data_IF_164802518129
#
_entry.id   IF_164802518129
#
_cell.length_a   1.000
_cell.length_b   1.000
_cell.length_c   1.000
_cell.angle_alpha   90.00
_cell.angle_beta   90.00
_cell.angle_gamma   90.00
#
_symmetry.space_group_name_H-M   'P 1'
#
loop_
_entity.id
_entity.type
_entity.pdbx_description
1 polymer ?
#
# COMPACT_ATOMS: atom_id res chain seq x y z
N UNK A 1 -24.26 8.11 -10.92
CA UNK A 1 -22.80 7.47 -10.93
C UNK A 1 -22.29 5.63 -10.57
N UNK A 2 -23.46 5.01 -11.05
CA UNK A 2 -23.02 3.93 -11.43
C UNK A 2 -23.11 3.69 -12.73
N UNK A 3 -23.36 4.52 -14.06
CA UNK A 3 -22.80 5.06 -15.38
C UNK A 3 -21.46 5.05 -15.23
N UNK A 4 -21.06 6.30 -14.63
CA UNK A 4 -19.24 6.44 -14.86
C UNK A 4 -18.71 5.20 -14.36
N UNK A 5 -19.18 4.60 -13.42
CA UNK A 5 -18.86 3.30 -13.33
C UNK A 5 -18.35 2.27 -14.05
N UNK A 6 -19.24 1.90 -14.94
CA UNK A 6 -20.10 0.95 -15.87
C UNK A 6 -18.94 1.31 -17.22
N UNK A 7 -18.98 2.76 -17.40
CA UNK A 7 -18.26 3.37 -18.30
C UNK A 7 -16.01 3.57 -18.27
N UNK A 8 -16.29 2.97 -17.37
CA UNK A 8 -14.65 3.55 -16.33
C UNK A 8 -14.24 1.68 -16.79
N UNK A 9 -15.04 0.91 -16.58
CA UNK A 9 -14.83 -0.43 -16.65
C UNK A 9 -14.62 -1.04 -17.96
N UNK A 10 -15.49 -1.09 -18.77
CA UNK A 10 -15.29 -1.21 -19.87
C UNK A 10 -14.20 -0.77 -20.89
N UNK A 11 -13.63 0.61 -20.00
CA UNK A 11 -12.64 1.14 -20.80
C UNK A 11 -11.09 0.62 -20.49
N UNK A 12 -11.32 -0.12 -19.27
CA UNK A 12 -10.20 -1.25 -18.45
C UNK A 12 -9.99 -2.07 -19.50
N UNK A 13 -10.95 -3.25 -19.66
CA UNK A 13 -10.77 -4.04 -20.19
C UNK A 13 -10.79 -4.30 -21.46
N UNK A 14 -11.27 -3.27 -22.70
CA UNK A 14 -11.02 -3.06 -23.62
C UNK A 14 -10.44 -1.97 -24.39
N UNK A 15 -10.18 -0.73 -23.47
CA UNK A 15 -9.56 0.46 -24.28
C UNK A 15 -7.54 0.08 -24.29
N UNK A 16 -7.27 0.76 -25.31
CA UNK A 16 -6.28 0.41 -25.40
C UNK A 16 -5.26 0.97 -24.00
N UNK A 17 -3.84 0.54 -24.10
CA UNK A 17 -2.90 0.80 -22.71
C UNK A 17 -2.79 2.30 -22.56
N UNK A 18 -2.66 2.87 -21.48
CA UNK A 18 -2.71 4.52 -21.34
C UNK A 18 -2.04 4.70 -22.41
N UNK A 19 -2.60 5.46 -23.33
CA UNK A 19 -1.21 6.16 -24.28
C UNK A 19 -0.34 7.33 -24.24
N UNK A 20 0.47 7.47 -24.80
CA UNK A 20 1.31 9.03 -24.80
C UNK A 20 0.95 9.78 -24.07
N UNK A 21 -0.49 10.50 -24.42
CA UNK A 21 -0.71 11.52 -24.09
C UNK A 21 -1.29 11.48 -22.65
N UNK A 22 -1.93 9.77 -21.60
CA UNK A 22 -1.90 9.80 -20.67
C UNK A 22 -0.89 10.08 -19.63
N UNK A 23 0.32 9.44 -20.09
CA UNK A 23 1.45 9.35 -19.25
C UNK A 23 1.95 10.84 -19.19
N UNK A 24 2.27 11.66 -19.93
CA UNK A 24 2.68 12.90 -20.12
C UNK A 24 1.80 13.73 -19.49
N UNK A 25 0.20 13.66 -19.28
CA UNK A 25 -0.40 14.26 -18.32
C UNK A 25 0.00 13.77 -17.02
N UNK A 26 -0.01 12.48 -16.42
CA UNK A 26 0.25 12.25 -15.22
C UNK A 26 2.00 12.52 -14.78
N UNK A 27 3.14 12.37 -15.61
CA UNK A 27 4.06 13.39 -15.51
C UNK A 27 4.17 14.45 -14.83
N UNK A 28 3.26 15.35 -15.79
CA UNK A 28 3.65 16.98 -15.68
C UNK A 28 2.54 16.91 -14.48
N UNK A 29 1.25 16.53 -13.86
CA UNK A 29 0.50 16.86 -12.66
C UNK A 29 1.71 16.54 -11.92
N UNK A 30 2.43 15.18 -11.93
CA UNK A 30 3.42 15.19 -10.82
C UNK A 30 4.51 15.91 -10.35
N UNK A 31 4.68 16.62 -11.61
CA UNK A 31 5.89 17.77 -11.38
C UNK A 31 5.85 18.88 -11.03
N UNK A 32 3.82 19.21 -11.17
CA UNK A 32 3.42 20.04 -10.40
C UNK A 32 3.18 20.36 -9.12
N UNK A 33 2.96 19.38 -8.83
CA UNK A 33 2.43 18.71 -7.44
C UNK A 33 3.69 18.41 -6.41
N UNK A 34 4.75 18.76 -6.84
CA UNK A 34 5.85 18.55 -6.52
C UNK A 34 6.76 19.61 -6.31
N UNK A 35 6.57 20.32 -6.97
CA UNK A 35 7.65 22.05 -7.08
C UNK A 35 8.02 22.17 -6.32
N UNK A 36 7.42 22.48 -4.94
CA UNK A 36 7.54 22.72 -3.56
C UNK A 36 8.52 21.60 -2.37
N UNK A 37 8.97 20.32 -3.40
CA UNK A 37 10.00 19.45 -2.13
C UNK A 37 11.68 20.12 -2.79
N UNK A 38 11.99 19.44 -2.18
CA UNK A 38 13.55 19.55 -2.07
C UNK A 38 14.14 19.22 -3.43
N UNK A 39 13.66 17.99 -3.61
CA UNK A 39 13.92 17.03 -4.86
C UNK A 39 13.41 18.66 -6.67
N UNK A 40 12.16 18.53 -6.15
CA UNK A 40 11.53 19.50 -6.92
C UNK A 40 12.28 20.70 -7.27
N UNK A 41 12.62 21.65 -6.30
CA UNK A 41 13.14 22.74 -6.44
C UNK A 41 15.32 22.57 -7.06
N UNK A 42 15.54 21.44 -6.60
CA UNK A 42 16.65 20.75 -7.20
C UNK A 42 17.23 20.94 -8.18
N UNK A 43 15.80 20.37 -9.06
CA UNK A 43 15.71 19.81 -10.46
C UNK A 43 14.84 20.48 -11.34
N UNK A 44 14.61 22.08 -10.56
CA UNK A 44 14.00 22.77 -11.09
C UNK A 44 12.30 22.56 -11.85
N UNK A 45 11.43 21.74 -11.31
CA UNK A 45 10.55 21.64 -11.69
C UNK A 45 9.32 22.27 -12.07
N UNK A 46 9.31 23.52 -11.41
CA UNK A 46 8.50 24.97 -11.71
C UNK A 46 8.99 25.09 -13.45
N UNK A 47 9.67 24.82 -14.03
CA UNK A 47 10.45 25.29 -15.93
C UNK A 47 9.80 24.00 -16.61
N UNK A 48 9.57 23.02 -15.75
CA UNK A 48 9.42 21.45 -17.05
C UNK A 48 7.99 21.56 -17.49
N UNK A 49 7.86 21.51 -18.86
CA UNK A 49 6.80 21.86 -20.09
C UNK A 49 6.76 20.56 -20.75
N UNK A 50 7.91 19.51 -21.14
CA UNK A 50 7.98 19.13 -21.93
C UNK A 50 8.73 17.66 -21.10
N UNK A 51 8.62 16.76 -21.68
CA UNK A 51 9.56 15.78 -21.60
C UNK A 51 11.03 15.72 -21.39
N UNK A 52 11.31 16.11 -22.65
CA UNK A 52 12.54 16.32 -22.81
C UNK A 52 13.37 17.17 -21.93
N UNK A 53 12.68 18.17 -21.42
CA UNK A 53 12.56 19.22 -20.43
C UNK A 53 12.93 18.23 -18.69
N UNK A 54 12.07 17.85 -18.51
CA UNK A 54 12.29 16.46 -17.39
C UNK A 54 14.08 15.79 -17.77
N UNK A 55 13.78 14.90 -18.94
CA UNK A 55 15.25 13.85 -18.68
C UNK A 55 16.58 14.75 -18.98
N UNK A 56 16.34 16.70 -19.18
CA UNK A 56 17.54 17.20 -19.10
C UNK A 56 17.57 17.70 -18.04
N UNK A 57 17.18 17.42 -17.10
CA UNK A 57 16.70 18.23 -15.73
C UNK A 57 17.15 17.03 -14.80
N UNK A 58 16.18 15.59 -15.06
CA UNK A 58 16.64 14.89 -13.86
C UNK A 58 17.13 13.63 -14.36
N UNK A 59 18.38 13.68 -14.47
CA UNK A 59 19.48 12.51 -14.79
C UNK A 59 18.80 10.90 -14.77
N UNK A 60 19.16 9.90 -14.72
CA UNK A 60 19.14 8.49 -14.10
C UNK A 60 19.63 8.64 -13.24
N UNK A 61 18.88 7.69 -12.08
CA UNK A 61 19.46 6.98 -10.73
C UNK A 61 19.15 6.20 -9.93
N UNK A 62 19.82 5.80 -8.52
CA UNK A 62 19.99 4.39 -8.27
C UNK A 62 18.83 4.80 -6.90
N UNK A 63 18.62 3.77 -5.96
CA UNK A 63 17.98 4.07 -4.70
C UNK A 63 19.44 4.63 -3.60
N UNK A 64 20.41 4.47 -3.90
CA UNK A 64 21.79 4.94 -3.54
C UNK A 64 21.49 6.52 -3.16
N UNK A 65 21.27 7.22 -4.47
CA UNK A 65 20.93 8.47 -4.47
C UNK A 65 19.75 9.25 -3.59
N UNK A 66 18.75 8.87 -3.21
CA UNK A 66 17.93 9.15 -2.25
C UNK A 66 18.45 9.05 -0.89
N UNK A 67 18.58 7.78 -0.54
CA UNK A 67 19.39 7.13 1.01
C UNK A 67 19.22 8.37 1.97
N UNK A 68 19.71 9.23 2.11
CA UNK A 68 19.53 10.94 2.86
C UNK A 68 18.63 11.14 2.87
N UNK A 69 17.67 11.25 1.85
CA UNK A 69 16.21 11.47 1.84
C UNK A 69 15.47 10.66 2.83
N UNK A 70 15.08 10.00 2.02
CA UNK A 70 14.60 8.84 2.93
C UNK A 70 15.00 8.64 4.37
N UNK A 71 16.04 8.54 4.78
CA UNK A 71 16.60 8.52 6.30
C UNK A 71 15.90 9.78 6.60
N UNK A 72 16.14 11.12 6.50
CA UNK A 72 15.33 12.50 6.82
C UNK A 72 13.96 12.54 6.61
N UNK A 73 13.36 11.90 6.00
CA UNK A 73 11.70 11.14 5.92
C UNK A 73 11.25 10.23 7.00
N UNK A 74 11.95 9.20 7.37
CA UNK A 74 12.41 8.34 8.46
C UNK A 74 12.43 9.58 10.01
N UNK A 75 12.86 10.25 10.21
CA UNK A 75 13.25 11.59 11.35
C UNK A 75 11.84 12.14 11.23
N UNK A 76 11.21 12.74 10.24
CA UNK A 76 9.89 13.27 10.44
C UNK A 76 9.89 14.39 9.62
N UNK A 77 11.03 14.70 8.42
CA UNK A 77 11.23 15.64 8.03
C UNK A 77 9.97 15.37 6.86
N UNK A 78 9.43 16.52 6.48
CA UNK A 78 8.47 16.69 5.11
C UNK A 78 9.16 17.55 4.12
N UNK A 79 8.97 17.22 2.74
CA UNK A 79 9.44 17.88 1.69
C UNK A 79 10.92 17.06 1.45
N UNK A 80 11.50 16.15 1.45
CA UNK A 80 12.78 15.74 1.05
C UNK A 80 12.46 15.23 -0.39
N UNK A 81 11.68 14.45 -0.78
CA UNK A 81 11.20 13.89 -2.05
C UNK A 81 10.08 14.48 -2.77
N UNK A 82 9.33 14.30 -1.70
CA UNK A 82 7.31 14.74 -2.36
C UNK A 82 6.81 16.01 -1.63
N UNK A 83 6.28 16.96 -1.91
CA UNK A 83 5.77 18.09 -0.91
C UNK A 83 4.75 17.62 -0.09
N UNK A 84 3.86 16.20 -0.32
CA UNK A 84 2.72 15.62 -0.03
C UNK A 84 3.53 15.18 1.33
N UNK A 85 2.95 14.67 2.55
CA UNK A 85 3.21 14.44 3.82
C UNK A 85 3.36 12.64 3.55
N UNK A 86 4.74 11.77 3.69
CA UNK A 86 4.67 10.76 4.16
C UNK A 86 4.18 10.05 4.98
N UNK A 87 3.03 8.97 4.38
CA UNK A 87 2.35 8.32 5.63
C UNK A 87 3.43 7.27 6.75
N UNK A 88 4.02 6.33 5.91
CA UNK A 88 4.76 5.46 6.42
C UNK A 88 6.18 5.04 4.90
N UNK A 89 6.64 4.80 5.06
CA UNK A 89 7.77 3.67 4.54
C UNK A 89 8.08 2.58 4.28
N UNK A 90 7.50 1.91 3.33
CA UNK A 90 7.17 0.68 2.76
C UNK A 90 8.26 -0.14 2.74
N UNK A 91 8.71 -1.32 3.81
CA UNK A 91 9.98 -2.31 3.15
C UNK A 91 9.59 -2.62 2.02
N UNK A 92 10.57 -2.91 0.86
CA UNK A 92 10.83 -3.38 -0.09
C UNK A 92 11.97 -4.14 -0.18
N UNK A 93 11.55 -5.96 0.07
CA UNK A 93 12.43 -6.73 -0.68
C UNK A 93 13.23 -7.13 -1.63
N UNK A 94 14.02 -6.29 -1.82
CA UNK A 94 15.45 -6.65 -3.11
C UNK A 94 16.06 -7.71 -3.15
N UNK A 95 16.02 -8.68 -3.95
CA UNK A 95 16.83 -10.26 -4.01
C UNK A 95 18.30 -10.56 -3.74
N UNK A 96 18.85 -8.83 -2.90
CA UNK A 96 19.90 -8.65 -3.56
C UNK A 96 20.65 -7.92 -2.51
N UNK A 97 19.80 -6.84 -1.96
CA UNK A 97 20.34 -5.47 -1.49
C UNK A 97 19.77 -5.34 0.19
N UNK A 98 20.29 -4.51 1.21
CA UNK A 98 19.39 -3.95 2.17
C UNK A 98 17.99 -3.80 1.89
N UNK A 99 16.98 -3.57 2.32
CA UNK A 99 15.51 -3.39 2.71
C UNK A 99 15.60 -2.23 1.86
N UNK A 100 14.94 -1.98 0.47
CA UNK A 100 14.50 -0.55 0.45
C UNK A 100 13.37 0.29 0.85
N UNK A 101 13.09 1.37 1.34
CA UNK A 101 11.98 2.00 2.00
C UNK A 101 11.42 2.79 1.46
N UNK A 102 10.41 2.72 0.66
CA UNK A 102 9.56 3.64 -0.27
C UNK A 102 8.77 4.37 0.34
N UNK A 103 8.72 5.95 0.36
CA UNK A 103 7.84 6.83 0.62
C UNK A 103 6.08 6.71 -0.13
N UNK A 104 5.65 6.36 1.44
CA UNK A 104 4.02 5.93 0.85
C UNK A 104 3.59 7.11 1.03
N UNK A 105 2.22 7.46 0.25
CA UNK A 105 1.83 8.73 0.29
C UNK A 105 0.12 8.55 0.65
N UNK A 106 -0.75 9.37 0.83
CA UNK A 106 -2.39 9.21 0.40
C UNK A 106 -2.52 8.77 -1.38
N UNK A 107 -1.81 10.13 -1.92
CA UNK A 107 -1.94 9.71 -3.29
C UNK A 107 -1.59 8.56 -3.71
N UNK A 108 -0.41 7.88 -3.37
CA UNK A 108 0.17 6.52 -3.72
C UNK A 108 -0.71 5.84 -3.44
N UNK A 109 -1.48 5.57 -2.34
CA UNK A 109 -2.33 4.60 -1.78
C UNK A 109 -3.68 4.91 -3.14
N UNK A 110 -4.04 5.89 -3.18
CA UNK A 110 -5.30 6.22 -4.12
C UNK A 110 -5.13 5.84 -5.09
N UNK A 111 -3.68 6.07 -6.13
CA UNK A 111 -2.91 5.43 -7.23
C UNK A 111 -3.14 4.02 -7.52
N UNK A 112 -2.91 3.57 -6.53
CA UNK A 112 -3.12 1.90 -6.32
C UNK A 112 -3.93 1.31 -6.59
N UNK A 113 -5.15 1.95 -5.66
CA UNK A 113 -6.40 1.17 -5.77
C UNK A 113 -6.93 2.03 -6.88
N UNK A 114 -6.93 2.31 -7.68
CA UNK A 114 -7.36 2.89 -9.34
C UNK A 114 -6.85 1.96 -10.12
N UNK A 115 -5.32 1.81 -10.14
CA UNK A 115 -5.10 0.49 -10.36
C UNK A 115 -5.39 -0.85 -10.53
N UNK A 116 -5.55 -1.38 -8.99
CA UNK A 116 -6.29 -2.64 -9.00
C UNK A 116 -8.20 -2.87 -9.00
N UNK A 117 -8.75 -1.62 -8.65
CA UNK A 117 -10.06 -1.64 -8.48
C UNK A 117 -10.80 -2.09 -10.21
N UNK A 118 -10.20 -2.09 -11.64
CA UNK A 118 -10.67 -2.02 -12.70
C UNK A 118 -10.50 -3.58 -12.74
N UNK A 119 -9.18 -4.26 -12.16
CA UNK A 119 -8.92 -5.97 -12.47
C UNK A 119 -10.15 -6.99 -11.75
N UNK A 120 -10.67 -6.02 -9.99
CA UNK A 120 -11.57 -6.39 -9.15
C UNK A 120 -12.37 -6.57 -9.98
N UNK A 121 -13.19 -5.97 -10.72
CA UNK A 121 -14.45 -5.59 -10.99
C UNK A 121 -14.45 -6.15 -12.49
N UNK A 122 -13.38 -6.41 -13.12
CA UNK A 122 -13.60 -6.97 -14.02
C UNK A 122 -13.65 -8.81 -13.74
N UNK A 123 -13.08 -9.43 -12.46
CA UNK A 123 -13.24 -10.28 -11.83
C UNK A 123 -14.64 -10.48 -11.83
N UNK A 124 -15.04 -9.99 -10.63
CA UNK A 124 -16.63 -9.91 -10.39
C UNK A 124 -17.61 -9.49 -11.34
N UNK A 125 -17.23 -8.79 -12.94
CA UNK A 125 -18.21 -8.72 -13.85
C UNK A 125 -18.31 -10.10 -14.58
N UNK A 126 -17.06 -10.90 -14.75
CA UNK A 126 -16.99 -12.08 -15.78
C UNK A 126 -17.50 -12.97 -15.25
N UNK A 127 -17.31 -13.40 -13.64
CA UNK A 127 -18.07 -14.17 -12.21
C UNK A 127 -19.06 -13.69 -11.37
N UNK A 128 -20.30 -13.35 -11.78
CA UNK A 128 -21.42 -12.68 -10.41
C UNK A 128 -21.36 -13.81 -9.66
N UNK A 129 -21.31 -14.97 -9.92
CA UNK A 129 -21.16 -15.39 -8.48
C UNK A 129 -20.41 -15.59 -7.33
N UNK A 130 -19.44 -14.64 -7.84
CA UNK A 130 -18.24 -14.14 -6.75
C UNK A 130 -18.89 -13.10 -6.20
N UNK A 131 -20.22 -12.20 -6.52
CA UNK A 131 -20.91 -11.46 -5.57
C UNK A 131 -21.09 -11.86 -4.21
N UNK A 132 -22.08 -13.26 -4.33
CA UNK A 132 -22.68 -13.58 -3.52
C UNK A 132 -21.87 -15.31 -2.94
N UNK A 133 -20.56 -15.44 -3.05
CA UNK A 133 -20.17 -16.59 -1.52
C UNK A 133 -19.09 -15.74 -1.21
N UNK A 134 -18.47 -16.63 -0.59
CA UNK A 134 -17.51 -16.19 0.55
C UNK A 134 -16.43 -16.16 -0.18
N UNK A 135 -15.57 -15.39 0.08
CA UNK A 135 -13.86 -14.44 -0.02
C UNK A 135 -12.96 -14.97 0.72
N UNK A 136 -12.06 -15.72 0.85
CA UNK A 136 -11.11 -16.21 1.19
C UNK A 136 -10.12 -15.49 0.59
N UNK A 137 -9.26 -14.84 1.93
CA UNK A 137 -8.25 -14.16 1.63
C UNK A 137 -6.92 -14.20 2.63
N UNK A 138 -5.62 -14.71 1.96
CA UNK A 138 -4.57 -14.93 2.69
C UNK A 138 -3.76 -14.08 2.61
N UNK A 139 -3.87 -13.08 4.08
CA UNK A 139 -3.13 -12.17 4.40
C UNK A 139 -2.53 -12.10 5.06
N UNK A 140 -1.09 -12.54 4.77
CA UNK A 140 -0.07 -12.68 6.03
C UNK A 140 0.40 -11.12 6.36
N UNK A 141 0.07 -10.22 7.56
CA UNK A 141 0.39 -9.47 8.17
C UNK A 141 1.96 -9.58 8.49
N UNK A 142 2.74 -8.28 7.95
CA UNK A 142 4.22 -8.52 8.57
C UNK A 142 4.24 -8.21 9.76
N UNK A 143 4.76 -8.70 10.75
CA UNK A 143 4.92 -8.85 12.26
C UNK A 143 5.13 -7.33 11.94
N UNK A 144 5.06 -6.93 13.13
CA UNK A 144 6.03 -5.25 13.51
C UNK A 144 7.31 -5.67 13.69
N UNK A 145 8.38 -6.32 13.32
CA UNK A 145 9.91 -6.33 13.63
C UNK A 145 9.98 -5.13 14.88
N UNK A 146 9.87 -5.19 15.52
CA UNK A 146 10.79 -4.53 16.82
C UNK A 146 12.00 -4.85 16.85
N UNK A 147 12.70 -4.09 15.92
CA UNK A 147 14.45 -3.55 16.42
C UNK A 147 14.80 -2.77 15.26
N UNK A 148 16.16 -1.91 16.18
CA UNK A 148 16.14 -1.11 17.39
C UNK A 148 15.70 0.40 16.97
N UNK A 149 14.29 0.63 17.23
CA UNK A 149 14.49 2.65 16.84
C UNK A 149 13.77 2.75 17.93
N UNK A 150 14.59 3.02 18.70
CA UNK A 150 14.23 3.45 19.92
C UNK A 150 14.28 4.94 20.14
N UNK A 151 14.17 5.61 19.23
CA UNK A 151 13.56 7.05 18.98
C UNK A 151 11.98 7.27 18.13
N UNK A 152 11.40 6.48 18.57
CA UNK A 152 10.04 6.40 18.03
C UNK A 152 9.14 6.47 18.59
N UNK A 153 8.49 7.71 19.81
CA UNK A 153 7.17 7.36 20.48
C UNK A 153 6.18 8.17 19.84
N UNK A 154 5.18 7.54 19.62
CA UNK A 154 3.68 7.29 18.70
C UNK A 154 2.90 8.27 19.01
N UNK A 155 3.53 9.09 19.93
CA UNK A 155 2.90 9.90 20.64
C UNK A 155 2.04 11.88 19.69
N UNK A 156 2.93 11.24 18.37
CA UNK A 156 3.01 12.80 17.66
C UNK A 156 1.84 12.63 16.53
N UNK A 157 1.42 10.84 16.72
CA UNK A 157 0.33 11.20 15.36
C UNK A 157 -0.82 9.86 15.88
N UNK A 158 -1.57 10.86 16.56
CA UNK A 158 -3.01 10.14 17.47
C UNK A 158 -3.96 11.14 16.95
N UNK A 159 -4.86 10.22 15.79
CA UNK A 159 -6.21 10.76 15.78
C UNK A 159 -6.82 9.10 15.54
N UNK A 160 -7.76 9.14 16.51
CA UNK A 160 -8.12 7.66 17.03
C UNK A 160 -9.17 7.09 14.80
N UNK A 161 -8.86 5.68 15.58
CA UNK A 161 -9.92 4.77 14.76
C UNK A 161 -10.03 4.01 16.20
N UNK A 162 -11.42 3.91 17.06
CA UNK A 162 -12.51 3.42 17.65
C UNK A 162 -12.89 2.26 16.98
N UNK A 163 -12.13 1.38 16.87
CA UNK A 163 -13.02 -0.13 16.21
C UNK A 163 -14.14 -0.32 17.64
N UNK A 164 -15.26 -0.13 17.53
CA UNK A 164 -16.35 -0.37 18.67
C UNK A 164 -16.64 -1.97 18.25
N UNK A 165 -16.12 -3.04 18.40
CA UNK A 165 -16.54 -4.82 18.46
C UNK A 165 -17.48 -4.55 19.96
N UNK A 166 -18.89 -4.76 19.71
CA UNK A 166 -19.80 -5.15 21.18
C UNK A 166 -19.32 -6.82 21.03
N UNK A 167 -18.89 -7.31 22.01
CA UNK A 167 -18.78 -8.70 22.26
C UNK A 167 -20.13 -8.89 22.96
N UNK A 168 -21.22 -9.60 22.16
CA UNK A 168 -22.30 -10.40 22.63
C UNK A 168 -21.72 -11.86 23.34
N UNK A 169 -22.37 -11.57 24.97
CA UNK A 169 -22.12 -12.56 26.25
C UNK A 169 -23.58 -13.21 25.62
N UNK A 170 -23.54 -14.72 25.61
CA UNK A 170 -24.93 -15.36 25.14
C UNK A 170 -24.82 -16.02 26.49
N UNK A 171 -25.49 -15.94 27.89
CA UNK A 171 -25.78 -16.56 29.22
C UNK A 171 -26.32 -18.09 28.86
N UNK A 172 -25.79 -19.11 29.57
CA UNK A 172 -26.51 -20.18 29.76
C UNK A 172 -25.64 -20.87 30.86
N UNK A 173 -27.10 -21.56 32.42
CA UNK A 173 -27.01 -21.80 33.44
C UNK A 173 -26.97 -23.46 33.58
N UNK A 174 -26.21 -24.13 34.06
CA UNK A 174 -25.91 -24.99 34.78
C UNK A 174 -26.12 -26.68 34.06
N UNK A 175 -25.02 -27.16 34.02
CA UNK A 175 -24.87 -27.73 35.30
C UNK A 175 -23.49 -29.11 35.89
N UNK A 176 -23.10 -29.66 36.70
CA UNK A 176 -22.06 -30.02 37.11
C UNK A 176 -21.94 -31.38 37.11
N UNK A 177 -21.16 -32.38 36.59
CA UNK A 177 -21.31 -33.54 36.31
C UNK A 177 -19.55 -34.35 36.35
N UNK A 178 -19.38 -35.33 37.49
CA UNK A 178 -17.90 -35.46 37.13
C UNK A 178 -17.16 -36.66 36.39
N UNK A 179 -15.64 -36.06 36.26
CA UNK A 179 -14.50 -37.49 36.28
C UNK A 179 -14.87 -38.35 35.06
N UNK A 180 -14.24 -38.38 34.29
CA UNK A 180 -12.88 -39.67 33.73
C UNK A 180 -12.03 -39.22 33.29
N UNK A 181 -10.99 -40.21 33.81
CA UNK A 181 -9.51 -39.78 33.02
C UNK A 181 -9.48 -40.23 30.96
N UNK A 182 -8.68 -39.83 30.82
CA UNK A 182 -7.81 -40.15 29.35
C UNK A 182 -7.07 -39.55 28.44
N UNK A 183 -5.50 -39.83 29.05
CA UNK A 183 -4.51 -39.92 28.47
C UNK A 183 -4.76 -40.58 26.66
N UNK A 184 -4.23 -39.57 25.87
CA UNK A 184 -3.69 -40.06 24.39
C UNK A 184 -3.32 -38.98 23.88
N UNK A 185 -2.16 -39.05 23.56
CA UNK A 185 -0.91 -39.49 22.67
C UNK A 185 -1.15 -38.70 21.43
N UNK A 186 -0.62 -37.10 21.12
CA UNK A 186 -0.46 -36.38 19.67
C UNK A 186 0.78 -36.96 18.65
N UNK A 187 0.86 -38.09 18.40
CA UNK A 187 1.66 -38.34 16.93
C UNK A 187 1.43 -37.73 15.79
N UNK A 188 2.76 -37.00 15.60
CA UNK A 188 3.28 -36.76 14.43
C UNK A 188 2.37 -36.99 13.39
N UNK A 189 1.79 -36.64 12.79
CA UNK A 189 1.76 -37.24 10.80
C UNK A 189 2.33 -36.41 10.02
N UNK A 190 2.87 -37.11 8.90
CA UNK A 190 3.65 -36.63 7.86
C UNK A 190 2.97 -36.46 7.16
N UNK A 191 2.60 -34.95 6.12
CA UNK A 191 1.79 -35.03 5.08
C UNK A 191 2.64 -34.85 3.80
N UNK A 192 2.63 -35.82 3.31
CA UNK A 192 3.49 -35.43 1.78
C UNK A 192 2.62 -34.69 0.51
N UNK A 193 3.77 -33.78 0.06
CA UNK A 193 3.75 -33.21 -1.11
C UNK A 193 3.83 -34.15 -2.16
N UNK A 194 2.29 -33.23 -2.87
CA UNK A 194 2.46 -33.06 -4.19
C UNK A 194 1.80 -32.03 -4.86
#
# INVERSE_FOLDING_TARGET
MAALFIARLAWFSHGPPPGRSVQRRLLLTLLRANVESDFGRSHDFATIRTIADYQQRVPLSTYADYADAVTAIGDGRIGPLTAEPVRLLEPTSGSTSATKLIPYTDTLKRQFQAAIAPWVVSALANDPRLLTGPAYWSVSPRGAAREPFARWSPHRFRRRQRVSGRRSAAAGRGSAGRAADGEADFRHGDVPIC
#
